data_IF_640886450210
#
_entry.id   IF_640886450210
#
_cell.length_a   1.000
_cell.length_b   1.000
_cell.length_c   1.000
_cell.angle_alpha   90.00
_cell.angle_beta   90.00
_cell.angle_gamma   90.00
#
_symmetry.space_group_name_H-M   'P 1'
#
loop_
_entity.id
_entity.type
_entity.pdbx_description
1 polymer ?
#
# COMPACT_ATOMS: atom_id res chain seq x y z
N UNK A 1 -8.64 7.24 7.89
CA UNK A 1 -7.94 6.70 6.63
C UNK A 1 -6.27 7.45 7.01
N UNK A 2 -5.55 6.63 6.06
CA UNK A 2 -4.10 7.19 6.01
C UNK A 2 -3.80 8.50 5.43
N UNK A 3 -2.96 9.23 5.86
CA UNK A 3 -2.54 9.80 5.56
C UNK A 3 -1.00 9.93 4.50
N UNK A 4 -1.95 10.50 3.26
CA UNK A 4 -0.92 10.27 2.20
C UNK A 4 -0.25 11.49 1.61
N UNK A 5 0.96 11.26 0.51
CA UNK A 5 1.75 12.58 0.39
C UNK A 5 1.46 13.86 1.29
N UNK A 6 1.03 14.85 0.67
CA UNK A 6 1.23 16.59 1.49
C UNK A 6 0.70 16.15 3.02
N UNK A 7 -0.66 14.83 3.21
CA UNK A 7 -0.94 15.08 4.22
C UNK A 7 -0.30 14.62 5.46
N UNK A 8 0.25 13.62 4.90
CA UNK A 8 1.41 13.05 6.26
C UNK A 8 2.04 14.22 6.36
N UNK A 9 2.67 15.05 5.91
CA UNK A 9 3.44 15.98 6.09
C UNK A 9 3.23 16.99 7.08
N UNK A 10 2.05 16.86 7.52
CA UNK A 10 1.52 17.65 8.70
C UNK A 10 1.00 18.53 9.33
N UNK A 11 1.54 18.67 9.66
CA UNK A 11 0.89 19.88 10.15
C UNK A 11 1.40 20.55 10.55
N UNK A 12 1.42 21.46 11.16
CA UNK A 12 2.22 22.42 11.55
C UNK A 12 3.28 22.18 12.55
N UNK A 13 3.00 21.26 13.25
CA UNK A 13 4.15 21.22 13.84
C UNK A 13 5.30 20.20 13.62
N UNK A 14 4.92 19.69 13.09
CA UNK A 14 6.06 18.33 12.28
C UNK A 14 7.04 18.52 11.22
N UNK A 15 8.01 18.43 11.13
CA UNK A 15 8.47 18.38 10.53
C UNK A 15 8.31 17.77 8.92
N UNK A 16 8.26 18.42 7.79
CA UNK A 16 7.91 17.52 6.75
C UNK A 16 9.01 16.54 6.68
N UNK A 17 8.40 14.81 5.75
CA UNK A 17 9.06 13.60 5.97
C UNK A 17 9.02 13.08 4.53
N UNK A 18 10.32 12.97 3.75
CA UNK A 18 10.20 13.04 2.54
C UNK A 18 10.11 11.33 2.24
N UNK A 19 8.72 11.37 1.97
CA UNK A 19 8.14 10.00 1.56
C UNK A 19 9.49 8.47 1.04
N UNK A 20 10.29 9.14 0.66
CA UNK A 20 11.40 8.19 0.12
C UNK A 20 12.09 8.00 1.13
N UNK A 21 12.59 8.52 2.59
CA UNK A 21 12.95 8.45 3.24
C UNK A 21 12.53 7.28 4.66
N UNK A 22 11.01 6.90 3.68
CA UNK A 22 10.62 5.80 5.24
C UNK A 22 10.83 4.37 4.80
N UNK A 23 11.04 3.87 5.86
CA UNK A 23 11.58 2.26 5.35
C UNK A 23 10.62 1.17 4.78
N UNK A 24 8.94 1.99 5.74
CA UNK A 24 7.90 1.29 5.68
C UNK A 24 6.75 2.09 5.35
N UNK A 25 6.18 1.56 4.33
CA UNK A 25 4.92 2.17 4.11
C UNK A 25 3.55 1.26 4.11
N UNK A 26 2.59 1.40 4.92
CA UNK A 26 1.26 0.69 5.19
C UNK A 26 0.80 1.31 4.41
N UNK A 27 -0.19 0.41 3.35
CA UNK A 27 -1.04 0.89 2.38
C UNK A 27 -2.43 0.15 2.18
N UNK A 28 -3.40 0.91 2.35
CA UNK A 28 -4.53 0.15 2.60
C UNK A 28 -5.27 -0.26 1.47
N UNK A 29 -6.34 -0.90 1.39
CA UNK A 29 -6.96 -1.35 0.32
C UNK A 29 -8.07 -2.12 0.78
N UNK A 30 -9.06 -2.28 -0.64
CA UNK A 30 -10.22 -3.06 -0.49
C UNK A 30 -10.04 -4.49 -0.60
N UNK A 31 -9.15 -5.11 -1.68
CA UNK A 31 -8.82 -6.15 -1.05
C UNK A 31 -7.37 -5.91 -1.57
N UNK A 32 -6.99 -7.55 -1.63
CA UNK A 32 -5.59 -7.86 -2.38
C UNK A 32 -5.36 -9.34 -2.11
N UNK A 33 -4.51 -9.66 -3.21
CA UNK A 33 -4.11 -10.75 -3.79
C UNK A 33 -2.66 -11.09 -2.95
N UNK A 34 -2.30 -12.67 -3.37
CA UNK A 34 -1.34 -13.00 -2.35
C UNK A 34 -0.01 -12.94 -3.30
N UNK A 35 -0.52 -12.37 -4.58
CA UNK A 35 1.08 -11.72 -5.15
C UNK A 35 1.12 -9.99 -5.34
N UNK A 36 0.48 -9.40 -4.34
CA UNK A 36 1.01 -8.00 -4.01
C UNK A 36 -0.14 -7.32 -4.90
N UNK A 37 -0.65 -7.90 -5.81
CA UNK A 37 -2.12 -7.23 -6.40
C UNK A 37 -3.20 -6.39 -5.72
N UNK A 38 -3.47 -5.19 -5.58
CA UNK A 38 -4.21 -4.19 -4.37
C UNK A 38 -5.60 -3.73 -5.14
N UNK A 39 -6.48 -3.54 -5.12
CA UNK A 39 -8.03 -3.18 -5.08
C UNK A 39 -7.86 -1.88 -4.12
N UNK A 40 -7.95 -1.05 -5.00
CA UNK A 40 -7.68 0.50 -3.85
C UNK A 40 -9.16 1.11 -3.80
N UNK A 41 -9.33 2.17 -3.74
CA UNK A 41 -10.96 2.64 -3.42
C UNK A 41 -11.16 3.64 -4.47
N UNK A 42 -10.79 3.25 -5.65
CA UNK A 42 -11.35 4.04 -6.38
C UNK A 42 -10.92 5.09 -7.23
N UNK A 43 -9.84 6.02 -6.48
CA UNK A 43 -9.44 7.34 -7.25
C UNK A 43 -8.25 7.30 -7.25
N UNK A 44 -7.38 6.08 -7.41
CA UNK A 44 -5.87 5.58 -8.01
C UNK A 44 -4.54 6.69 -7.06
N UNK A 45 -5.48 7.28 -5.84
CA UNK A 45 -4.57 8.33 -5.40
C UNK A 45 -3.11 7.67 -4.24
N UNK A 46 -3.27 6.13 -3.79
CA UNK A 46 -2.07 5.64 -3.68
C UNK A 46 -1.44 5.13 -4.47
N UNK A 47 -1.90 4.85 -5.83
CA UNK A 47 -1.04 4.52 -6.99
C UNK A 47 -0.35 5.49 -7.13
N UNK A 48 -0.97 6.82 -7.19
CA UNK A 48 -0.25 7.79 -7.71
C UNK A 48 0.91 8.24 -6.82
N UNK A 49 0.84 8.17 -5.91
CA UNK A 49 1.54 8.63 -4.39
C UNK A 49 2.79 7.25 -4.62
N UNK A 50 2.35 6.18 -5.09
CA UNK A 50 3.43 4.77 -4.40
C UNK A 50 4.72 5.63 -5.23
N UNK A 51 4.04 5.46 -7.17
CA UNK A 51 4.71 4.93 -8.00
C UNK A 51 6.03 5.60 -8.35
N UNK A 52 6.68 6.56 -7.45
CA UNK A 52 7.90 6.89 -7.40
C UNK A 52 8.81 6.36 -5.94
N UNK A 53 7.98 5.18 -5.43
CA UNK A 53 8.94 5.24 -4.34
C UNK A 53 8.78 3.48 -4.25
N UNK A 54 10.20 2.91 -3.54
CA UNK A 54 10.21 1.50 -3.60
C UNK A 54 9.84 0.18 -3.46
N UNK A 55 8.74 -0.19 -4.21
CA UNK A 55 7.89 -1.18 -3.91
C UNK A 55 8.27 -2.41 -2.75
N UNK A 56 9.68 -2.50 -2.36
CA UNK A 56 9.88 -3.52 -1.22
C UNK A 56 9.79 -2.70 -0.21
N UNK A 57 9.43 -1.54 0.35
CA UNK A 57 8.81 -1.11 1.36
C UNK A 57 7.49 -0.90 1.76
N UNK A 58 5.97 -1.32 0.62
CA UNK A 58 4.83 -1.50 0.42
C UNK A 58 4.46 -2.93 1.29
N UNK A 59 3.84 -2.39 2.30
CA UNK A 59 2.94 -3.58 3.22
C UNK A 59 1.52 -3.24 2.79
N UNK A 60 0.66 -4.36 2.80
CA UNK A 60 -1.09 -3.74 2.53
C UNK A 60 -0.99 -4.44 3.66
N UNK A 61 -2.21 -3.79 4.28
CA UNK A 61 -2.99 -3.89 5.43
C UNK A 61 -4.64 -4.47 5.29
N UNK A 62 -4.65 -5.50 5.59
CA UNK A 62 -6.41 -5.92 5.34
C UNK A 62 -6.50 -7.30 6.32
N UNK A 63 -8.06 -7.79 6.74
CA UNK A 63 -8.46 -8.34 7.18
C UNK A 63 -8.14 -9.82 6.41
N UNK A 64 -8.24 -10.49 7.30
CA UNK A 64 -7.76 -11.53 5.79
C UNK A 64 -9.18 -12.54 5.21
N UNK A 65 -10.22 -11.84 5.34
CA UNK A 65 -11.49 -11.95 4.67
C UNK A 65 -11.31 -11.30 3.47
N UNK A 66 -10.76 -10.07 3.25
CA UNK A 66 -10.13 -9.15 1.95
C UNK A 66 -8.99 -9.96 1.15
N UNK A 67 -8.34 -11.26 1.65
CA UNK A 67 -7.56 -11.73 0.40
C UNK A 67 -8.60 -12.27 -0.34
N UNK A 68 -8.13 -12.04 -1.78
CA UNK A 68 -8.43 -13.15 -3.12
C UNK A 68 -7.86 -14.11 -3.02
N UNK A 69 -8.87 -15.04 -3.78
CA UNK A 69 -8.02 -16.61 -4.04
C UNK A 69 -7.61 -16.48 -5.28
N UNK A 70 -7.94 -15.70 -6.40
CA UNK A 70 -7.70 -15.02 -7.38
C UNK A 70 -7.06 -13.77 -7.78
N UNK A 71 -5.81 -13.56 -8.71
CA UNK A 71 -5.32 -12.45 -9.32
C UNK A 71 -6.26 -11.39 -9.39
N UNK A 72 -6.00 -10.36 -8.31
CA UNK A 72 -6.53 -9.12 -8.59
C UNK A 72 -6.32 -8.38 -10.13
N UNK A 73 -7.03 -8.17 -10.85
CA UNK A 73 -6.59 -7.05 -12.23
C UNK A 73 -5.77 -5.64 -11.58
N UNK A 74 -4.57 -5.87 -12.34
CA UNK A 74 -3.76 -5.22 -11.73
C UNK A 74 -3.05 -4.43 -13.66
N UNK A 75 -3.13 -3.05 -13.85
CA UNK A 75 -1.93 -2.43 -15.06
C UNK A 75 -0.99 -2.30 -14.74
N UNK A 76 -0.22 -1.91 -15.77
CA UNK A 76 1.43 -1.49 -15.74
C UNK A 76 1.30 -0.59 -14.45
N UNK A 77 0.44 0.33 -14.20
CA UNK A 77 1.08 1.59 -13.87
C UNK A 77 0.68 1.36 -11.98
N UNK A 78 -0.33 0.44 -11.96
CA UNK A 78 -0.28 0.21 -10.68
C UNK A 78 0.44 -0.84 -9.90
N UNK A 79 1.02 -0.40 -8.28
CA UNK A 79 2.03 -0.88 -7.17
C UNK A 79 1.51 -1.94 -6.80
N UNK A 80 2.56 -3.24 -6.88
CA UNK A 80 2.55 -4.39 -5.67
C UNK A 80 2.93 -3.80 -4.64
N UNK A 81 2.12 -5.06 -3.93
CA UNK A 81 2.79 -4.97 -2.28
C UNK A 81 3.50 -5.92 -2.24
N UNK A 82 4.78 -5.62 -1.51
CA UNK A 82 6.32 -6.83 -1.30
C UNK A 82 5.20 -7.35 -0.18
N UNK A 83 4.64 -6.87 0.78
CA UNK A 83 4.58 -8.18 1.74
C UNK A 83 2.42 -7.62 2.03
N UNK A 84 1.88 -8.36 3.09
CA UNK A 84 0.57 -8.08 3.05
C UNK A 84 0.33 -8.60 4.35
N UNK A 85 0.11 -7.84 5.68
CA UNK A 85 -0.57 -8.35 7.04
C UNK A 85 -2.07 -8.21 7.37
N UNK A 86 -1.85 -9.09 7.43
CA UNK A 86 -3.60 -9.35 8.16
C UNK A 86 -3.33 -9.99 9.52
N UNK A 87 -4.55 -10.11 10.31
CA UNK A 87 -4.79 -10.73 11.66
C UNK A 87 -4.37 -12.26 11.59
N UNK A 88 -3.72 -12.79 10.57
CA UNK A 88 -3.35 -14.20 10.74
C UNK A 88 -2.02 -14.18 10.69
N UNK A 89 -1.43 -13.06 10.05
CA UNK A 89 0.31 -12.72 10.15
C UNK A 89 0.60 -12.39 8.61
N UNK A 90 2.04 -12.17 8.33
CA UNK A 90 2.34 -12.04 7.45
C UNK A 90 2.39 -12.54 5.70
N UNK A 91 2.16 -12.19 4.89
CA UNK A 91 2.29 -13.11 3.58
C UNK A 91 3.17 -11.98 2.89
N UNK A 92 4.51 -13.14 2.70
CA UNK A 92 5.17 -12.43 1.66
C UNK A 92 5.06 -12.55 0.20
N UNK A 93 4.78 -11.51 -0.77
CA UNK A 93 4.15 -11.51 -1.94
C UNK A 93 5.24 -11.72 -2.73
N UNK A 94 4.64 -12.99 -4.18
CA UNK A 94 6.00 -12.88 -5.24
C UNK A 94 5.36 -12.80 -6.48
#
# INVERSE_FOLDING_TARGET
>A
YGLVGSEMCIRDRYDIIDPHDLDLILVPGAGFDRHGGRMGMGNGYYDRFLKELLPSTFMGVCWAVQLWDTLIPMDELDQRMSKIVTEQGVIHCV
#
